data_IF_478040229573
#
_entry.id   IF_478040229573
#
_cell.length_a   1.000
_cell.length_b   1.000
_cell.length_c   1.000
_cell.angle_alpha   90.00
_cell.angle_beta   90.00
_cell.angle_gamma   90.00
#
_symmetry.space_group_name_H-M   'P 1'
#
loop_
_entity.id
_entity.type
_entity.pdbx_description
1 polymer ?
#
# COMPACT_ATOMS: atom_id res chain seq x y z
N UNK A 1 15.21 4.30 -1.26
CA UNK A 1 14.53 3.76 -0.42
C UNK A 1 13.42 3.25 -0.97
N UNK A 2 12.56 2.47 -0.23
CA UNK A 2 11.37 1.85 -0.65
C UNK A 2 10.19 2.77 -1.43
N UNK A 3 10.02 3.45 -0.99
CA UNK A 3 9.13 4.63 -1.27
C UNK A 3 9.31 5.34 -2.18
N UNK A 4 10.32 5.23 -2.95
CA UNK A 4 11.05 5.69 -4.47
C UNK A 4 11.16 5.09 -5.23
N UNK A 5 10.85 3.58 -5.12
CA UNK A 5 10.89 3.03 -6.10
C UNK A 5 10.30 3.37 -7.17
N UNK A 6 10.34 3.17 -8.62
CA UNK A 6 9.55 3.57 -9.59
C UNK A 6 8.21 2.57 -9.37
N UNK A 7 6.88 3.39 -9.87
CA UNK A 7 5.43 2.66 -9.96
C UNK A 7 5.21 2.28 -8.82
N UNK A 8 6.12 2.18 -7.44
CA UNK A 8 5.31 2.02 -6.50
C UNK A 8 4.10 2.52 -5.45
N UNK A 9 4.39 3.80 -5.75
CA UNK A 9 3.80 4.57 -5.01
C UNK A 9 2.89 5.95 -5.76
N UNK A 10 2.11 6.16 -6.05
CA UNK A 10 1.39 7.41 -7.15
C UNK A 10 1.71 8.54 -5.93
N UNK A 11 1.51 8.67 -4.99
CA UNK A 11 1.97 9.63 -4.19
C UNK A 11 3.73 10.03 -4.78
N UNK A 12 4.45 9.78 -5.08
CA UNK A 12 5.89 9.94 -5.82
C UNK A 12 5.03 10.69 -7.40
N UNK A 13 4.77 9.81 -7.88
CA UNK A 13 4.59 10.41 -9.62
C UNK A 13 3.39 11.48 -9.34
N UNK A 14 2.81 11.91 -8.66
CA UNK A 14 1.44 12.69 -8.70
C UNK A 14 2.18 14.00 -8.05
N UNK A 15 3.57 13.64 -7.54
CA UNK A 15 4.16 15.46 -6.59
C UNK A 15 3.43 15.31 -5.35
N UNK A 16 2.89 14.30 -5.07
CA UNK A 16 1.99 14.53 -3.55
C UNK A 16 3.11 14.25 -2.40
N UNK A 17 4.46 14.02 -3.05
CA UNK A 17 5.28 13.33 -1.68
C UNK A 17 5.79 14.41 -0.69
N UNK A 18 5.86 15.93 -1.06
CA UNK A 18 6.33 17.00 -0.28
C UNK A 18 5.39 17.91 0.41
N UNK A 19 4.05 17.54 -0.07
CA UNK A 19 2.82 17.99 1.26
C UNK A 19 2.62 17.96 2.37
N UNK A 20 2.22 18.47 3.22
CA UNK A 20 2.02 18.38 4.28
C UNK A 20 0.71 17.27 4.68
N UNK A 21 1.11 16.14 5.06
CA UNK A 21 -0.02 14.48 5.37
C UNK A 21 -1.34 15.16 5.80
N UNK A 22 -1.95 14.42 6.00
CA UNK A 22 -2.93 14.42 6.65
C UNK A 22 -3.13 13.83 8.13
N UNK A 23 -3.56 14.40 9.58
CA UNK A 23 -3.32 13.35 10.70
C UNK A 23 -3.51 12.22 10.88
N UNK A 24 -4.67 11.92 10.30
CA UNK A 24 -5.21 10.85 9.91
C UNK A 24 -4.03 9.33 9.03
N UNK A 25 -3.20 9.78 8.17
CA UNK A 25 -2.04 9.17 7.90
C UNK A 25 -0.98 8.81 9.07
N UNK A 26 -0.78 9.88 8.97
CA UNK A 26 0.77 10.29 10.32
C UNK A 26 0.31 9.27 11.43
N UNK A 27 -0.86 9.15 11.82
CA UNK A 27 -1.62 8.16 12.89
C UNK A 27 -1.41 6.68 12.45
N UNK A 28 -1.42 6.48 10.98
CA UNK A 28 -1.62 5.04 10.46
C UNK A 28 0.18 4.45 10.67
N UNK A 29 0.44 5.76 9.88
CA UNK A 29 2.02 5.60 9.94
C UNK A 29 3.09 4.98 11.12
N UNK A 30 2.41 6.23 11.95
CA UNK A 30 2.63 5.54 13.45
C UNK A 30 2.31 4.10 14.05
N UNK A 31 1.22 4.30 13.80
CA UNK A 31 0.88 2.55 14.68
C UNK A 31 1.41 1.53 13.77
N UNK A 32 1.85 1.39 12.42
CA UNK A 32 2.30 0.35 11.81
C UNK A 32 3.70 0.49 12.03
N UNK A 33 4.43 1.86 12.49
CA UNK A 33 5.79 1.49 13.15
C UNK A 33 5.62 0.88 14.49
N UNK A 34 4.66 1.30 15.16
CA UNK A 34 4.61 0.32 16.64
C UNK A 34 4.52 -0.96 16.35
N UNK A 35 4.60 -1.53 15.46
CA UNK A 35 4.30 -2.82 15.02
C UNK A 35 2.51 -3.61 14.66
N UNK A 36 1.78 -2.49 14.56
CA UNK A 36 0.22 -2.95 14.33
C UNK A 36 0.03 -3.18 12.76
N UNK A 37 0.28 -4.62 12.13
CA UNK A 37 0.20 -5.25 10.71
C UNK A 37 -1.23 -5.32 10.72
N UNK A 38 -2.10 -5.04 10.07
CA UNK A 38 -3.51 -5.65 9.59
C UNK A 38 -3.65 -6.17 8.71
N UNK A 39 -2.30 -6.23 7.89
CA UNK A 39 -2.44 -7.03 6.87
C UNK A 39 -1.72 -8.01 6.75
N UNK A 40 -1.47 -8.71 7.80
CA UNK A 40 -0.79 -10.16 8.21
C UNK A 40 0.55 -10.92 7.37
N UNK A 41 1.58 -9.26 7.53
CA UNK A 41 3.04 -9.87 6.45
C UNK A 41 2.45 -9.39 4.75
N UNK A 42 1.79 -8.75 4.53
CA UNK A 42 1.72 -8.31 3.24
C UNK A 42 3.03 -7.71 2.38
N UNK A 43 3.05 -7.74 1.31
CA UNK A 43 4.40 -7.36 0.85
C UNK A 43 3.77 -6.50 -0.06
N UNK A 44 2.97 -7.06 -0.80
CA UNK A 44 1.78 -6.26 -2.15
C UNK A 44 0.53 -6.09 -1.84
N UNK A 45 -0.25 -4.82 -2.54
CA UNK A 45 -1.72 -5.05 -2.18
C UNK A 45 -2.05 -4.37 -3.50
N UNK A 46 -3.13 -4.77 -4.10
CA UNK A 46 -3.84 -3.92 -5.40
C UNK A 46 -5.11 -3.74 -5.19
N UNK A 47 -5.90 -2.84 -6.23
CA UNK A 47 -7.30 -2.60 -5.90
C UNK A 47 -7.41 -3.02 -6.80
N UNK A 48 -8.58 -4.81 -7.15
CA UNK A 48 -8.66 -5.30 -8.67
C UNK A 48 -9.63 -4.71 -9.50
N UNK A 49 -10.34 -3.46 -9.17
CA UNK A 49 -11.48 -2.92 -9.82
C UNK A 49 -10.57 -1.67 -10.54
N UNK A 50 -9.40 -1.48 -10.60
CA UNK A 50 -8.13 -0.78 -10.93
C UNK A 50 -6.78 -1.02 -11.62
N UNK A 51 -6.41 -2.65 -11.37
CA UNK A 51 -5.43 -3.21 -11.84
C UNK A 51 -5.94 -4.37 -12.95
N UNK A 52 -5.17 -4.26 -14.31
CA UNK A 52 -4.81 -5.24 -15.34
C UNK A 52 -3.57 -5.90 -14.93
N UNK A 53 -2.74 -5.76 -14.15
CA UNK A 53 -1.59 -6.56 -13.84
C UNK A 53 -1.51 -8.13 -13.55
N UNK A 54 -1.72 -9.02 -14.42
CA UNK A 54 -1.68 -10.14 -14.55
C UNK A 54 -0.88 -11.37 -13.50
N UNK A 55 0.26 -10.47 -13.29
CA UNK A 55 1.32 -10.67 -12.15
C UNK A 55 0.96 -11.07 -10.98
N UNK A 56 0.50 -9.58 -10.54
CA UNK A 56 -0.30 -9.55 -9.17
C UNK A 56 -1.62 -10.48 -8.83
N UNK A 57 -2.71 -10.45 -9.41
CA UNK A 57 -3.27 -11.46 -9.94
C UNK A 57 -2.77 -13.28 -9.49
N UNK A 58 -1.68 -13.44 -9.86
CA UNK A 58 -0.95 -14.78 -9.21
C UNK A 58 -0.54 -14.67 -7.88
N UNK A 59 -0.80 -13.65 -6.87
CA UNK A 59 0.09 -13.84 -5.78
C UNK A 59 -1.20 -13.94 -4.77
N UNK A 60 -0.99 -15.19 -4.11
CA UNK A 60 -1.39 -15.48 -2.78
C UNK A 60 -2.12 -14.89 -2.03
N UNK A 61 -3.47 -14.26 -2.13
CA UNK A 61 -4.46 -13.00 -0.96
C UNK A 61 -4.20 -13.51 -0.07
N UNK A 62 -4.05 -12.75 1.02
CA UNK A 62 -3.98 -12.83 2.65
C UNK A 62 -5.14 -12.52 2.86
N UNK A 63 -5.42 -11.27 2.44
CA UNK A 63 -6.89 -11.00 3.42
C UNK A 63 -7.05 -9.45 2.19
N UNK A 64 -8.43 -8.97 2.50
CA UNK A 64 -9.11 -7.63 1.60
C UNK A 64 -9.52 -6.69 2.67
N UNK A 65 -9.05 -5.45 2.41
CA UNK A 65 -9.55 -4.49 3.72
C UNK A 65 -9.62 -3.30 2.49
N UNK A 66 -11.26 -2.91 2.83
CA UNK A 66 -12.02 -1.59 1.82
C UNK A 66 -11.48 -2.40 0.20
N UNK A 67 -11.22 -1.78 -0.07
CA UNK A 67 -11.08 -1.99 -1.59
C UNK A 67 -9.41 -2.44 -1.97
N UNK A 68 -8.84 -2.93 -1.24
CA UNK A 68 -7.47 -3.50 -1.40
C UNK A 68 -7.41 -5.34 -0.95
N UNK A 69 -6.71 -5.93 -2.20
CA UNK A 69 -6.48 -7.38 -1.81
C UNK A 69 -4.82 -7.12 -0.89
N UNK A 70 -4.83 -7.46 -0.04
CA UNK A 70 -3.25 -7.41 0.56
C UNK A 70 -2.57 -9.51 -0.02
N UNK A 71 -1.23 -9.26 -0.26
CA UNK A 71 -0.74 -10.45 -0.45
C UNK A 71 0.65 -10.62 -0.36
N UNK A 72 1.31 -11.75 -0.33
CA UNK A 72 2.60 -11.95 -0.24
C UNK A 72 3.45 -12.17 -1.41
#
# INVERSE_FOLDING_TARGET
GVIYQPGAFTAVTDGQININPATSSINAARDALNGWDPSGGALYYYNPAKTTNKWIWSRPIIKVIGSHNFCK
#
